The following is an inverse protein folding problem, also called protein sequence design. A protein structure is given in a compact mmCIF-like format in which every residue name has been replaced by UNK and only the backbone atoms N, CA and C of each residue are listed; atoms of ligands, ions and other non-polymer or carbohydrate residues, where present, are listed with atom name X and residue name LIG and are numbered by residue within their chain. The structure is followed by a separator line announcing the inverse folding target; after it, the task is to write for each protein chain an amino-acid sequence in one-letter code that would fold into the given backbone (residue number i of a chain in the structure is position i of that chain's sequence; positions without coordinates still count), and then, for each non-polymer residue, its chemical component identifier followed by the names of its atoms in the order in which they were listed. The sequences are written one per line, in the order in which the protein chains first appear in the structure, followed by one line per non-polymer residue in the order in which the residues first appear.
data_IF_026911921864
#
_entry.id   IF_026911921864
#
_cell.length_a   1.000
_cell.length_b   1.000
_cell.length_c   1.000
_cell.angle_alpha   90.00
_cell.angle_beta   90.00
_cell.angle_gamma   90.00
#
_symmetry.space_group_name_H-M   'P 1'
#
loop_
_entity.id
_entity.type
_entity.pdbx_description
1 polymer ?
#
# COMPACT_ATOMS: atom_id res chain seq x y z
N UNK A 1 14.59 -44.88 -9.42
CA UNK A 1 14.55 -44.33 -10.53
C UNK A 1 15.78 -42.81 -11.19
N UNK A 2 16.30 -43.22 -11.89
CA UNK A 2 17.85 -42.75 -12.28
C UNK A 2 17.32 -41.31 -13.34
N UNK A 3 17.13 -40.18 -12.65
CA UNK A 3 15.80 -39.24 -13.60
C UNK A 3 17.29 -38.74 -14.77
N UNK A 4 18.21 -38.94 -14.67
CA UNK A 4 19.75 -38.82 -15.88
C UNK A 4 19.30 -39.68 -16.91
N UNK A 5 18.82 -40.85 -16.81
CA UNK A 5 18.79 -42.06 -17.74
C UNK A 5 18.47 -41.29 -19.02
N UNK A 6 19.34 -42.19 -20.21
CA UNK A 6 19.09 -41.55 -21.08
C UNK A 6 17.28 -42.05 -22.13
N UNK A 7 16.81 -41.06 -22.12
CA UNK A 7 15.62 -41.21 -22.53
C UNK A 7 14.97 -40.25 -23.78
N UNK A 8 14.77 -41.37 -24.91
CA UNK A 8 14.71 -41.01 -26.27
C UNK A 8 12.83 -40.07 -26.60
N UNK A 9 12.58 -40.41 -25.61
CA UNK A 9 11.20 -39.80 -25.74
C UNK A 9 10.99 -38.52 -24.85
N UNK A 10 12.02 -38.30 -24.19
CA UNK A 10 12.45 -37.11 -22.94
C UNK A 10 12.51 -35.79 -24.52
N UNK A 11 13.54 -35.87 -25.31
CA UNK A 11 13.86 -35.18 -26.50
C UNK A 11 12.79 -34.53 -27.44
N UNK A 12 12.16 -36.13 -27.50
CA UNK A 12 11.07 -35.33 -28.58
C UNK A 12 9.57 -34.57 -27.80
N UNK A 13 9.16 -35.12 -26.53
CA UNK A 13 8.57 -34.42 -25.54
C UNK A 13 8.94 -32.72 -25.23
N UNK A 14 9.74 -32.37 -25.07
CA UNK A 14 10.47 -30.61 -25.17
C UNK A 14 10.76 -29.86 -26.29
N UNK A 15 10.89 -30.88 -27.51
CA UNK A 15 10.77 -30.44 -28.89
C UNK A 15 8.95 -29.96 -28.71
N UNK A 16 8.07 -30.61 -28.56
CA UNK A 16 6.75 -30.58 -28.24
C UNK A 16 6.47 -29.65 -27.50
N UNK A 17 7.18 -29.67 -26.20
CA UNK A 17 6.59 -28.15 -25.28
C UNK A 17 7.14 -26.59 -25.64
N UNK A 18 8.38 -27.06 -26.61
CA UNK A 18 8.70 -25.61 -26.84
C UNK A 18 7.43 -25.26 -27.80
N UNK A 19 7.01 -25.99 -28.73
CA UNK A 19 6.21 -25.37 -30.08
C UNK A 19 5.16 -25.27 -29.56
N UNK A 20 4.54 -25.74 -28.38
CA UNK A 20 3.19 -25.82 -27.98
C UNK A 20 3.23 -24.59 -26.99
N UNK A 21 3.93 -23.80 -26.69
CA UNK A 21 4.42 -22.80 -25.63
C UNK A 21 3.34 -21.85 -25.69
N UNK A 22 2.84 -21.43 -26.43
CA UNK A 22 2.13 -20.33 -26.85
C UNK A 22 0.43 -20.45 -26.31
N UNK A 23 -0.03 -22.21 -26.81
CA UNK A 23 -1.35 -23.06 -25.95
C UNK A 23 -1.17 -23.06 -25.01
N UNK A 24 0.24 -23.41 -24.17
CA UNK A 24 -0.11 -24.36 -23.24
C UNK A 24 -0.53 -22.69 -21.95
N UNK A 25 0.11 -21.95 -22.59
CA UNK A 25 0.28 -20.42 -21.41
C UNK A 25 -1.13 -19.89 -21.77
N UNK A 26 -1.47 -19.82 -23.13
CA UNK A 26 -3.02 -19.39 -23.13
C UNK A 26 -3.82 -20.31 -22.12
N UNK A 27 -3.34 -21.75 -22.08
CA UNK A 27 -4.66 -22.61 -21.27
C UNK A 27 -4.41 -22.40 -19.90
N UNK A 28 -3.33 -21.95 -19.66
CA UNK A 28 -2.91 -21.84 -17.94
C UNK A 28 -3.31 -20.66 -17.44
N UNK A 29 -3.78 -19.41 -18.56
CA UNK A 29 -3.93 -18.40 -18.01
C UNK A 29 -5.94 -18.82 -18.01
N UNK A 30 -6.29 -19.21 -18.40
CA UNK A 30 -7.52 -19.31 -18.56
C UNK A 30 -7.95 -19.61 -17.68
N UNK A 31 -7.46 -21.06 -16.90
CA UNK A 31 -7.46 -21.65 -15.93
C UNK A 31 -7.21 -21.19 -14.41
N UNK A 32 -6.39 -20.29 -14.44
CA UNK A 32 -6.12 -19.75 -13.18
C UNK A 32 -7.20 -18.49 -13.36
N UNK A 33 -7.61 -18.07 -14.34
CA UNK A 33 -8.50 -17.04 -14.35
C UNK A 33 -10.07 -17.48 -13.75
N UNK A 34 -10.23 -18.70 -13.76
CA UNK A 34 -11.34 -19.50 -13.34
C UNK A 34 -11.73 -20.01 -11.99
N UNK A 35 -10.49 -19.82 -11.42
CA UNK A 35 -9.98 -21.17 -10.13
C UNK A 35 -9.51 -20.18 -9.19
N UNK A 36 -8.74 -19.52 -9.65
CA UNK A 36 -8.08 -18.63 -8.19
C UNK A 36 -9.19 -17.46 -8.28
N UNK A 37 -9.85 -17.08 -7.06
CA UNK A 37 -10.59 -16.08 -6.89
C UNK A 37 -9.11 -15.04 -7.09
N UNK A 38 -8.97 -14.05 -8.05
CA UNK A 38 -8.65 -12.78 -7.95
C UNK A 38 -9.40 -11.82 -7.86
N UNK A 39 -8.67 -10.33 -7.04
CA UNK A 39 -9.47 -9.52 -7.22
C UNK A 39 -9.33 -8.94 -8.25
N UNK A 40 -10.58 -8.56 -9.34
CA UNK A 40 -10.73 -7.87 -10.83
C UNK A 40 -9.91 -6.55 -10.81
N UNK A 41 -9.52 -6.00 -9.38
CA UNK A 41 -8.69 -4.82 -9.77
C UNK A 41 -7.48 -5.03 -9.79
N UNK A 42 -6.49 -5.97 -8.99
CA UNK A 42 -5.54 -6.24 -8.49
C UNK A 42 -4.76 -7.18 -9.60
N UNK A 43 -5.50 -7.70 -10.59
CA UNK A 43 -5.29 -8.44 -11.62
C UNK A 43 -4.84 -8.80 -12.84
N UNK A 44 -3.90 -8.40 -13.16
CA UNK A 44 -3.56 -8.72 -14.54
C UNK A 44 -2.83 -7.04 -15.22
N UNK A 45 -1.54 -6.62 -14.92
CA UNK A 45 -1.24 -6.10 -16.16
C UNK A 45 -0.28 -7.60 -17.19
N UNK A 46 -1.26 -7.94 -18.49
CA UNK A 46 -1.35 -8.95 -18.77
C UNK A 46 0.83 -8.99 -20.02
N UNK A 47 1.24 -8.08 -19.80
CA UNK A 47 2.11 -8.20 -20.54
C UNK A 47 2.97 -8.46 -19.50
N UNK A 48 3.36 -8.44 -18.27
CA UNK A 48 4.79 -8.74 -17.72
C UNK A 48 4.23 -10.31 -17.90
N UNK A 49 3.03 -10.77 -17.34
CA UNK A 49 2.95 -12.49 -17.16
C UNK A 49 2.73 -13.02 -18.93
N UNK A 50 2.36 -12.57 -19.64
CA UNK A 50 2.88 -12.79 -20.79
C UNK A 50 4.22 -13.40 -21.19
N UNK A 51 5.16 -12.36 -20.49
CA UNK A 51 6.32 -12.72 -20.34
C UNK A 51 7.43 -13.86 -20.01
N UNK A 52 6.63 -14.06 -19.15
CA UNK A 52 7.85 -15.06 -17.83
C UNK A 52 6.92 -16.19 -17.71
N UNK A 53 5.48 -16.84 -18.14
CA UNK A 53 5.30 -17.67 -18.22
C UNK A 53 5.33 -18.60 -19.61
N UNK A 54 5.92 -18.32 -20.88
CA UNK A 54 6.92 -18.71 -21.49
C UNK A 54 7.99 -19.51 -21.91
N UNK A 55 8.56 -18.46 -20.65
CA UNK A 55 9.98 -18.85 -20.36
C UNK A 55 10.43 -19.94 -19.25
N UNK A 56 8.98 -19.99 -18.16
CA UNK A 56 9.23 -20.95 -17.60
C UNK A 56 8.90 -22.48 -18.49
N UNK A 57 8.03 -22.12 -19.16
CA UNK A 57 7.52 -23.64 -19.94
C UNK A 57 9.02 -23.69 -20.70
N UNK A 58 9.83 -22.71 -21.70
CA UNK A 58 10.88 -23.16 -21.98
C UNK A 58 11.85 -24.33 -21.15
N UNK A 59 12.40 -23.55 -19.82
CA UNK A 59 12.88 -24.34 -18.65
C UNK A 59 13.13 -25.34 -17.96
N UNK A 60 10.98 -25.68 -18.19
CA UNK A 60 10.95 -27.14 -18.28
C UNK A 60 11.00 -28.30 -19.04
N UNK A 61 10.97 -27.58 -20.56
CA UNK A 61 11.22 -28.40 -21.49
C UNK A 61 12.76 -28.65 -21.68
N UNK A 62 14.02 -27.66 -21.49
CA UNK A 62 15.47 -27.23 -21.53
C UNK A 62 15.38 -28.88 -20.14
N UNK A 63 14.92 -28.70 -18.74
CA UNK A 63 15.16 -29.71 -17.80
C UNK A 63 14.39 -31.00 -18.03
N UNK A 64 13.09 -31.42 -19.28
CA UNK A 64 12.99 -32.49 -19.27
C UNK A 64 13.97 -33.26 -20.28
N UNK A 65 14.86 -32.34 -21.26
CA UNK A 65 15.43 -32.83 -22.13
C UNK A 65 16.97 -33.50 -21.59
N UNK A 66 17.40 -32.35 -20.79
CA UNK A 66 18.81 -32.44 -19.88
C UNK A 66 18.60 -32.40 -18.69
N UNK A 67 18.34 -32.90 -17.57
CA UNK A 67 18.25 -32.55 -16.37
C UNK A 67 19.59 -32.17 -15.79
N UNK A 68 20.96 -32.93 -16.23
CA UNK A 68 22.08 -32.51 -15.59
C UNK A 68 22.64 -31.25 -15.99
N UNK A 69 21.94 -30.28 -16.89
CA UNK A 69 22.36 -28.90 -17.35
C UNK A 69 22.03 -27.99 -16.52
N UNK A 70 20.47 -28.09 -15.83
CA UNK A 70 19.77 -27.23 -15.23
C UNK A 70 19.61 -27.29 -13.92
N UNK A 71 20.79 -27.64 -13.16
CA UNK A 71 20.45 -27.91 -11.39
C UNK A 71 21.08 -26.42 -10.66
N UNK A 72 22.16 -25.76 -11.39
CA UNK A 72 22.56 -24.96 -10.96
C UNK A 72 21.67 -23.56 -10.85
N UNK A 73 21.86 -23.14 -9.40
CA UNK A 73 21.43 -22.05 -8.62
C UNK A 73 21.10 -20.73 -9.67
N UNK A 74 21.75 -20.40 -10.63
CA UNK A 74 21.95 -19.80 -11.52
C UNK A 74 21.15 -19.47 -12.98
N UNK A 75 20.79 -20.89 -13.15
CA UNK A 75 19.80 -21.15 -14.01
C UNK A 75 18.70 -20.26 -14.43
N UNK A 76 18.37 -19.45 -16.24
CA UNK A 76 17.43 -18.20 -16.12
C UNK A 76 16.57 -19.11 -15.74
N UNK A 77 15.89 -19.86 -15.62
CA UNK A 77 14.78 -20.55 -15.12
C UNK A 77 14.60 -20.43 -13.80
N UNK A 78 15.38 -20.40 -12.70
CA UNK A 78 15.01 -20.13 -11.47
C UNK A 78 14.81 -18.98 -11.36
N UNK A 79 16.03 -17.76 -12.03
CA UNK A 79 15.92 -16.52 -11.62
C UNK A 79 14.22 -15.91 -12.50
N UNK A 80 13.97 -16.88 -13.67
CA UNK A 80 12.31 -16.23 -13.56
C UNK A 80 11.03 -16.60 -13.02
N UNK A 81 11.50 -17.87 -11.96
CA UNK A 81 10.73 -18.14 -11.27
C UNK A 81 11.03 -17.20 -10.10
N UNK A 82 12.14 -16.71 -9.45
CA UNK A 82 12.04 -16.09 -8.68
C UNK A 82 11.40 -14.04 -9.31
N UNK A 83 11.36 -14.16 -10.21
CA UNK A 83 10.90 -12.82 -10.60
C UNK A 83 9.37 -13.16 -10.77
N UNK A 84 8.50 -14.39 -10.99
CA UNK A 84 7.30 -14.67 -10.83
C UNK A 84 6.66 -14.27 -9.12
N UNK A 85 7.38 -14.42 -8.62
CA UNK A 85 7.27 -14.66 -6.69
C UNK A 85 7.27 -13.69 -6.57
N UNK A 86 8.32 -12.67 -7.26
CA UNK A 86 8.18 -11.29 -6.74
C UNK A 86 7.08 -10.54 -6.80
N UNK A 87 6.67 -10.48 -8.42
CA UNK A 87 5.00 -10.06 -9.06
C UNK A 87 4.32 -10.45 -8.71
N UNK A 88 4.11 -12.00 -7.81
CA UNK A 88 3.08 -12.22 -7.38
C UNK A 88 2.94 -12.01 -6.20
N UNK A 89 3.89 -11.37 -5.19
CA UNK A 89 3.95 -10.82 -3.91
C UNK A 89 3.31 -9.03 -4.64
N UNK A 90 3.64 -8.93 -5.31
CA UNK A 90 3.08 -7.34 -5.66
C UNK A 90 1.53 -7.15 -5.88
N UNK A 91 1.04 -8.17 -6.77
CA UNK A 91 -0.10 -8.65 -7.08
C UNK A 91 -1.17 -8.92 -5.81
N UNK A 92 -0.65 -9.27 -4.20
CA UNK A 92 -1.49 -9.50 -3.43
C UNK A 92 -1.82 -11.28 -3.46
N UNK A 93 -1.22 -11.89 -3.88
CA UNK A 93 -1.54 -13.68 -3.92
C UNK A 93 -0.80 -13.98 -2.80
N UNK A 94 -2.05 -14.75 -2.41
CA UNK A 94 -1.74 -15.49 -1.09
C UNK A 94 -0.72 -17.09 -1.27
N UNK A 95 -0.49 -17.71 -0.36
CA UNK A 95 0.17 -18.93 -0.43
C UNK A 95 -0.51 -20.11 -1.03
N UNK A 96 -1.75 -19.89 -0.75
CA UNK A 96 -2.80 -20.98 -1.43
C UNK A 96 -2.60 -20.77 -2.80
N UNK A 97 -2.78 -19.77 -2.99
CA UNK A 97 -2.96 -18.71 -4.47
C UNK A 97 -1.99 -19.04 -5.62
N UNK A 98 -0.18 -19.52 -5.13
CA UNK A 98 0.39 -19.67 -5.50
C UNK A 98 0.97 -21.00 -5.82
N UNK A 99 0.18 -21.88 -4.44
CA UNK A 99 0.00 -23.48 -4.88
C UNK A 99 -0.72 -23.77 -6.12
N UNK A 100 -1.64 -23.48 -5.78
CA UNK A 100 -3.12 -23.55 -6.58
C UNK A 100 -2.72 -23.74 -7.86
N UNK A 101 -1.04 -21.63 -8.74
CA UNK A 101 -1.31 -21.93 -9.59
C UNK A 101 -0.28 -22.90 -10.38
N UNK A 102 0.12 -23.50 -9.28
CA UNK A 102 1.75 -24.48 -9.85
C UNK A 102 0.89 -26.02 -10.01
N UNK A 103 -0.06 -26.53 -9.34
CA UNK A 103 -1.25 -27.85 -9.25
C UNK A 103 -1.91 -27.59 -10.74
N UNK A 104 -2.30 -26.09 -11.26
CA UNK A 104 -3.14 -26.18 -12.62
C UNK A 104 -2.26 -26.19 -13.41
N UNK A 105 -0.84 -25.69 -13.55
CA UNK A 105 -0.14 -25.87 -14.59
C UNK A 105 0.89 -27.69 -14.53
N UNK A 106 0.84 -27.83 -13.58
CA UNK A 106 1.10 -29.94 -13.64
C UNK A 106 -0.11 -30.62 -14.03
N UNK A 107 -0.69 -30.06 -13.50
CA UNK A 107 -2.31 -31.00 -14.46
C UNK A 107 -2.25 -30.30 -15.96
N UNK A 108 -1.61 -29.24 -16.26
CA UNK A 108 -1.96 -28.49 -18.18
C UNK A 108 -1.11 -29.82 -18.33
N UNK A 109 0.35 -30.19 -18.00
CA UNK A 109 1.54 -30.50 -18.77
C UNK A 109 1.58 -32.15 -18.46
N UNK A 110 0.83 -32.73 -17.52
CA UNK A 110 0.76 -34.12 -17.64
C UNK A 110 -0.50 -34.55 -18.55
N UNK A 111 -1.27 -33.61 -18.51
CA UNK A 111 -2.48 -34.27 -19.86
C UNK A 111 -2.06 -33.90 -20.98
N UNK A 112 -0.55 -32.86 -21.18
CA UNK A 112 -0.30 -32.77 -22.40
C UNK A 112 0.68 -33.83 -22.69
N UNK A 113 1.48 -34.15 -21.94
CA UNK A 113 2.46 -35.61 -21.80
C UNK A 113 1.67 -36.66 -22.10
N UNK A 114 0.46 -37.21 -21.67
CA UNK A 114 -0.42 -38.26 -21.79
C UNK A 114 -0.59 -38.27 -23.52
N UNK A 115 -1.22 -37.05 -23.89
CA UNK A 115 -1.61 -36.55 -25.55
C UNK A 115 -0.23 -36.85 -26.11
N UNK A 116 1.03 -36.94 -25.86
CA UNK A 116 1.63 -36.93 -27.33
C UNK A 116 2.86 -38.35 -27.00
N UNK A 117 2.40 -38.74 -25.73
CA UNK A 117 2.51 -40.04 -25.61
C UNK A 117 1.55 -41.67 -26.41
N UNK A 118 0.46 -40.96 -26.37
CA UNK A 118 -0.99 -41.53 -27.27
C UNK A 118 -0.22 -41.13 -29.11
N UNK A 119 0.12 -40.11 -29.54
CA UNK A 119 0.28 -39.32 -31.14
C UNK A 119 1.71 -40.03 -31.51
N UNK A 120 2.49 -40.26 -30.58
CA UNK A 120 4.16 -40.64 -31.20
C UNK A 120 3.77 -42.08 -31.89
N UNK A 121 4.10 -42.63 -32.92
CA UNK A 121 4.62 -43.76 -34.00
C UNK A 121 5.54 -44.29 -33.43
N UNK A 122 6.64 -43.83 -33.01
CA UNK A 122 7.96 -44.77 -31.98
C UNK A 122 7.45 -45.44 -31.07
N UNK A 123 7.76 -46.62 -30.96
CA UNK A 123 7.48 -47.39 -29.24
C UNK A 123 8.36 -47.22 -28.43
N UNK A 124 7.49 -46.38 -27.55
CA UNK A 124 7.97 -46.01 -26.59
C UNK A 124 7.87 -46.91 -25.24
N UNK A 125 8.71 -46.81 -24.47
CA UNK A 125 8.48 -48.15 -23.52
C UNK A 125 7.75 -47.22 -21.97
N UNK A 126 6.78 -48.20 -21.47
CA UNK A 126 6.16 -47.52 -19.74
C UNK A 126 7.20 -46.75 -18.93
N UNK A 127 8.52 -47.15 -19.34
CA UNK A 127 9.94 -47.10 -18.64
C UNK A 127 10.27 -45.02 -18.79
N UNK A 128 10.24 -44.91 -20.03
CA UNK A 128 10.28 -44.01 -20.91
C UNK A 128 9.45 -42.61 -20.49
N UNK A 129 8.15 -43.06 -20.37
CA UNK A 129 6.78 -42.20 -20.22
C UNK A 129 6.79 -41.87 -18.41
N UNK A 130 7.33 -42.81 -18.08
CA UNK A 130 7.54 -42.56 -16.25
C UNK A 130 8.79 -41.51 -15.38
N UNK A 131 10.09 -42.09 -17.01
CA UNK A 131 11.04 -40.82 -16.69
C UNK A 131 10.92 -39.36 -17.39
N UNK A 132 9.98 -39.31 -18.06
CA UNK A 132 9.36 -38.11 -18.34
C UNK A 132 8.62 -37.47 -17.25
N UNK A 133 7.46 -38.45 -16.92
CA UNK A 133 6.66 -38.02 -16.16
C UNK A 133 7.66 -37.29 -14.64
N UNK A 134 8.35 -38.32 -14.27
CA UNK A 134 9.52 -37.95 -13.47
C UNK A 134 10.21 -36.23 -13.53
N UNK A 135 10.65 -36.04 -14.73
CA UNK A 135 11.18 -34.88 -15.04
C UNK A 135 10.28 -33.71 -15.04
N UNK A 136 9.19 -33.98 -15.18
CA UNK A 136 7.76 -32.80 -15.46
C UNK A 136 7.76 -32.50 -14.18
N UNK A 137 7.60 -33.56 -13.09
CA UNK A 137 7.55 -33.51 -12.09
C UNK A 137 8.00 -32.30 -11.08
N UNK A 138 9.82 -33.07 -11.56
CA UNK A 138 10.98 -32.53 -10.74
C UNK A 138 11.12 -30.87 -11.44
N UNK A 139 11.12 -30.94 -12.92
CA UNK A 139 10.88 -29.26 -12.80
C UNK A 139 9.71 -28.73 -12.13
N UNK A 140 8.62 -28.71 -12.51
CA UNK A 140 7.36 -27.77 -12.21
C UNK A 140 8.09 -27.72 -9.94
N UNK A 141 8.39 -28.48 -9.86
CA UNK A 141 8.46 -28.66 -8.48
C UNK A 141 9.88 -27.45 -7.99
N UNK A 142 11.12 -27.72 -8.97
CA UNK A 142 11.99 -26.74 -8.62
C UNK A 142 11.49 -25.46 -8.68
N UNK A 143 10.92 -24.94 -10.02
CA UNK A 143 10.25 -23.55 -10.54
C UNK A 143 9.00 -23.00 -8.98
N UNK A 144 7.83 -23.86 -8.77
CA UNK A 144 7.25 -23.47 -7.79
C UNK A 144 8.40 -23.02 -5.94
N UNK A 145 9.23 -24.50 -5.70
CA UNK A 145 10.30 -23.94 -4.65
C UNK A 145 10.60 -22.59 -4.67
N UNK A 146 11.27 -22.25 -6.03
CA UNK A 146 12.03 -20.87 -6.52
C UNK A 146 10.93 -19.66 -6.29
N UNK A 147 9.73 -19.80 -6.50
CA UNK A 147 8.77 -19.04 -6.81
C UNK A 147 8.40 -19.30 -5.49
N UNK A 148 8.02 -19.65 -4.36
CA UNK A 148 7.80 -19.63 -3.32
C UNK A 148 8.66 -19.11 -2.05
N UNK A 149 9.86 -18.97 -2.31
CA UNK A 149 10.97 -18.98 -1.64
C UNK A 149 10.83 -17.67 -1.31
N UNK A 150 11.08 -17.00 -3.11
CA UNK A 150 11.09 -15.32 -3.01
C UNK A 150 10.27 -14.74 -2.45
N UNK A 151 8.55 -15.19 -2.84
CA UNK A 151 7.32 -14.85 -2.29
C UNK A 151 7.19 -14.45 -0.73
N UNK A 152 7.77 -15.45 -0.42
CA UNK A 152 8.01 -15.48 1.49
C UNK A 152 8.82 -14.54 1.90
N UNK A 153 10.32 -15.21 1.06
CA UNK A 153 11.45 -13.50 1.52
C UNK A 153 10.62 -12.16 1.30
N UNK A 154 10.17 -11.75 0.49
CA UNK A 154 9.56 -10.45 0.21
C UNK A 154 8.28 -10.21 1.57
N UNK A 155 7.62 -11.43 1.75
CA UNK A 155 6.67 -11.18 2.61
C UNK A 155 6.95 -10.64 4.21
N UNK A 156 8.29 -12.36 4.17
CA UNK A 156 9.18 -11.32 5.62
C UNK A 156 9.44 -10.31 5.57
N UNK A 157 10.31 -9.63 4.30
CA UNK A 157 11.20 -8.66 4.42
C UNK A 157 10.07 -7.95 4.97
N UNK A 158 8.86 -7.40 4.51
CA UNK A 158 7.83 -6.48 4.82
C UNK A 158 7.44 -6.58 6.38
N UNK A 159 7.06 -7.66 6.77
CA UNK A 159 6.35 -8.07 7.90
C UNK A 159 8.09 -7.13 8.48
N UNK A 160 8.90 -7.59 8.56
CA UNK A 160 9.91 -6.90 9.31
C UNK A 160 10.10 -5.75 9.48
N UNK A 161 10.01 -4.79 8.51
CA UNK A 161 10.10 -3.55 8.03
C UNK A 161 8.54 -3.06 8.80
N UNK A 162 7.97 -3.60 8.46
CA UNK A 162 6.22 -2.94 9.69
C UNK A 162 6.86 -3.14 11.35
N UNK A 163 7.64 -4.18 11.40
CA UNK A 163 7.63 -4.48 12.77
C UNK A 163 8.85 -3.27 13.19
N UNK A 164 9.75 -3.39 12.60
CA UNK A 164 10.93 -2.11 13.02
C UNK A 164 10.34 -0.46 13.19
N UNK A 165 9.44 0.12 12.03
CA UNK A 165 8.61 0.88 12.28
C UNK A 165 8.13 0.72 13.74
N UNK A 166 6.61 0.28 14.01
CA UNK A 166 6.05 0.36 14.94
C UNK A 166 7.39 0.30 16.22
N UNK A 167 8.08 -0.54 16.41
CA UNK A 167 9.26 -0.54 17.37
C UNK A 167 10.26 0.55 17.56
N UNK A 168 10.64 1.50 16.48
CA UNK A 168 11.60 3.17 16.77
C UNK A 168 9.83 3.55 16.60
N UNK A 169 8.39 3.65 16.10
CA UNK A 169 7.07 4.67 16.57
C UNK A 169 7.20 4.48 18.44
N UNK A 170 7.47 3.32 19.14
CA UNK A 170 7.60 3.32 20.06
C UNK A 170 8.49 3.81 21.42
N UNK A 171 9.68 3.84 20.67
CA UNK A 171 10.36 4.28 21.03
C UNK A 171 10.25 6.04 20.92
N UNK A 172 10.38 6.54 20.10
CA UNK A 172 10.29 7.90 19.94
C UNK A 172 8.51 8.40 20.59
N UNK A 173 7.98 7.76 20.83
CA UNK A 173 6.26 7.93 21.87
C UNK A 173 7.07 8.33 23.31
N UNK A 174 7.48 6.76 23.24
CA UNK A 174 7.76 6.68 24.90
C UNK A 174 8.99 7.54 25.51
N UNK A 175 9.58 8.53 24.32
CA UNK A 175 10.63 9.28 24.89
C UNK A 175 10.24 10.79 24.31
N UNK A 176 9.10 11.22 23.77
CA UNK A 176 8.26 11.99 24.33
C UNK A 176 7.09 12.65 24.99
N UNK A 177 6.51 11.78 25.56
CA UNK A 177 6.01 11.30 27.12
C UNK A 177 7.13 11.84 27.71
N UNK A 178 7.84 10.99 27.92
CA UNK A 178 8.54 10.89 29.36
C UNK A 178 9.62 12.55 29.40
N UNK A 179 9.73 13.07 28.20
CA UNK A 179 10.07 14.54 28.61
C UNK A 179 9.09 15.19 28.77
N UNK A 180 7.63 15.70 28.17
CA UNK A 180 6.65 16.34 28.74
C UNK A 180 6.09 15.87 29.70
N UNK A 181 6.11 14.66 30.44
CA UNK A 181 5.74 14.13 31.97
C UNK A 181 7.03 15.11 32.80
N UNK A 182 8.92 14.90 32.51
CA UNK A 182 9.29 15.53 33.25
C UNK A 182 8.86 16.73 33.40
N UNK A 183 8.98 17.75 32.26
CA UNK A 183 8.78 19.06 31.92
C UNK A 183 7.24 19.46 33.35
N UNK A 184 6.42 18.88 33.05
CA UNK A 184 5.01 18.93 33.42
C UNK A 184 5.53 18.57 35.04
N UNK A 185 6.14 17.78 36.17
CA UNK A 185 6.23 17.23 36.93
C UNK A 185 7.58 18.04 37.44
N UNK A 186 8.50 18.59 36.48
CA UNK A 186 9.61 19.77 37.29
C UNK A 186 8.81 21.22 37.76
N UNK A 187 7.52 21.58 36.61
CA UNK A 187 7.06 22.96 37.02
C UNK A 187 6.20 22.59 37.79
N UNK A 188 5.25 21.31 38.23
CA UNK A 188 4.60 21.34 39.36
C UNK A 188 5.24 21.31 40.46
N UNK A 189 6.67 20.68 40.96
CA UNK A 189 7.04 20.89 41.79
C UNK A 189 7.83 22.59 42.97
N UNK A 190 8.39 22.87 40.90
CA UNK A 190 8.42 24.51 41.41
C UNK A 190 7.39 25.49 41.68
N UNK A 191 6.33 24.87 41.75
CA UNK A 191 5.11 25.78 42.13
C UNK A 191 4.66 25.66 43.63
N UNK A 192 5.57 24.26 44.60
CA UNK A 192 4.97 23.86 45.64
C UNK A 192 6.08 24.87 46.36
N UNK A 193 6.85 25.67 45.91
CA UNK A 193 7.96 26.08 46.12
C UNK A 193 7.01 27.77 47.42
N UNK A 194 7.37 27.79 48.45
CA UNK A 194 6.92 29.19 49.42
C UNK A 194 7.27 30.27 48.70
N UNK A 195 6.85 31.61 48.63
CA UNK A 195 6.98 32.93 48.30
C UNK A 195 7.10 32.88 46.73
N UNK A 196 6.61 31.98 46.02
CA UNK A 196 6.98 32.19 44.10
C UNK A 196 6.11 33.53 43.99
N UNK A 197 7.04 34.16 42.89
CA UNK A 197 6.25 35.60 42.52
C UNK A 197 4.99 35.62 41.60
N UNK A 198 4.03 35.97 41.78
CA UNK A 198 2.93 35.13 40.95
C UNK A 198 2.99 35.18 39.76
N UNK A 199 3.98 36.12 38.76
CA UNK A 199 4.34 35.67 37.56
C UNK A 199 4.58 34.39 36.73
N UNK A 200 5.60 34.08 37.89
CA UNK A 200 6.63 33.42 37.93
C UNK A 200 5.55 31.80 38.42
N UNK A 201 4.54 32.02 39.39
CA UNK A 201 3.58 31.22 38.95
C UNK A 201 2.41 30.50 37.93
N UNK A 202 2.34 31.51 36.98
CA UNK A 202 1.71 31.85 36.08
C UNK A 202 2.28 31.24 34.74
N UNK A 203 3.22 31.50 35.10
CA UNK A 203 4.82 30.90 33.52
C UNK A 203 4.69 29.72 34.19
N UNK A 204 4.69 29.01 35.31
CA UNK A 204 4.79 27.79 35.33
C UNK A 204 3.57 26.47 35.21
N UNK A 205 2.41 27.37 35.90
CA UNK A 205 1.31 26.23 35.43
C UNK A 205 0.73 26.47 33.92
N UNK A 206 1.24 27.53 33.40
CA UNK A 206 1.45 27.35 31.38
C UNK A 206 2.12 26.08 31.34
N UNK A 207 3.38 26.23 31.77
CA UNK A 207 4.10 25.12 31.24
C UNK A 207 3.78 23.50 31.72
N UNK A 208 2.77 23.51 32.98
CA UNK A 208 1.55 21.97 33.13
C UNK A 208 1.25 21.88 32.06
N UNK A 209 -0.24 23.07 31.95
CA UNK A 209 -1.32 22.79 31.09
C UNK A 209 -0.51 22.78 29.48
N UNK A 210 -0.05 23.08 29.35
CA UNK A 210 1.08 23.08 27.69
C UNK A 210 1.41 21.34 27.17
N UNK A 211 2.21 21.18 28.92
CA UNK A 211 2.78 19.92 28.20
C UNK A 211 1.42 19.13 28.81
N UNK A 212 0.62 19.07 29.45
CA UNK A 212 -0.43 18.13 29.54
C UNK A 212 -1.50 18.06 28.40
N UNK A 213 -1.70 19.60 27.71
CA UNK A 213 -2.20 19.62 26.31
C UNK A 213 -1.77 18.56 25.07
N UNK A 214 -0.26 19.07 25.03
CA UNK A 214 0.74 17.87 24.05
C UNK A 214 0.20 16.44 24.28
N UNK A 215 0.44 16.64 25.62
CA UNK A 215 0.43 14.60 25.29
C UNK A 215 -0.99 14.14 25.68
N UNK A 216 -2.12 15.05 25.44
CA UNK A 216 -3.49 14.42 24.98
C UNK A 216 -3.69 14.36 23.79
N UNK A 217 -3.44 15.38 22.55
CA UNK A 217 -3.40 15.63 21.63
C UNK A 217 -2.33 14.23 21.00
N UNK A 218 -1.39 13.95 21.47
CA UNK A 218 -0.32 12.53 20.70
C UNK A 218 -1.21 11.47 21.44
N UNK A 219 -2.00 11.47 22.17
CA UNK A 219 -3.24 10.46 22.69
C UNK A 219 -4.27 10.42 21.67
N UNK A 220 -4.79 11.24 21.40
CA UNK A 220 -5.92 11.61 20.27
C UNK A 220 -5.56 11.05 18.98
N UNK A 221 -4.21 11.35 18.11
CA UNK A 221 -4.08 10.84 17.25
C UNK A 221 -3.63 9.68 17.24
N UNK A 222 -3.28 8.80 17.97
CA UNK A 222 -2.70 7.49 18.33
C UNK A 222 -4.10 6.62 18.40
N UNK A 223 -5.54 6.95 19.33
CA UNK A 223 -6.30 6.67 18.37
C UNK A 223 -7.14 6.47 17.49
N UNK A 224 -7.29 7.73 17.39
CA UNK A 224 -7.87 7.68 15.84
C UNK A 224 -6.68 7.22 14.87
N UNK A 225 -5.77 6.98 14.41
CA UNK A 225 -4.56 5.64 14.20
C UNK A 225 -4.96 4.29 13.97
N UNK A 226 -5.03 3.72 15.36
CA UNK A 226 -5.90 2.50 15.88
C UNK A 226 -7.49 2.61 15.26
N UNK A 227 -7.81 3.31 15.39
CA UNK A 227 -9.72 3.62 14.72
C UNK A 227 -9.60 3.26 13.05
N UNK A 228 -8.62 3.56 12.59
CA UNK A 228 -8.54 3.42 10.95
C UNK A 228 -7.81 2.33 10.72
N UNK A 229 -7.11 1.65 11.44
CA UNK A 229 -6.87 -0.15 11.97
C UNK A 229 -8.14 -0.60 11.93
N UNK A 230 -8.70 -0.31 12.58
CA UNK A 230 -10.37 -0.75 13.07
C UNK A 230 -11.21 -1.01 11.69
N UNK A 231 -11.45 0.44 11.53
CA UNK A 231 -12.38 1.15 9.98
C UNK A 231 -11.92 0.33 8.84
N UNK A 232 -10.90 0.46 8.64
CA UNK A 232 -10.37 -0.39 7.55
C UNK A 232 -11.17 -2.13 7.21
N UNK A 233 -11.70 -2.58 8.29
CA UNK A 233 -12.77 -3.57 8.49
C UNK A 233 -13.97 -3.33 8.15
N UNK A 234 -14.32 -2.06 8.79
CA UNK A 234 -15.78 -1.64 8.18
C UNK A 234 -15.62 -0.84 6.62
N UNK A 235 -15.49 -1.44 6.06
CA UNK A 235 -15.21 -0.41 4.89
C UNK A 235 -16.71 0.94 4.76
N UNK A 236 -16.59 1.94 5.41
CA UNK A 236 -17.53 3.02 4.95
C UNK A 236 -16.61 3.74 4.08
N UNK A 237 -17.48 3.64 2.41
CA UNK A 237 -16.65 4.79 1.51
C UNK A 237 -17.92 5.64 1.59
N UNK A 238 -17.59 7.19 1.42
CA UNK A 238 -18.38 8.26 1.01
C UNK A 238 -17.53 8.78 0.21
N UNK A 239 -18.25 9.70 -0.51
CA UNK A 239 -18.18 10.37 -1.56
C UNK A 239 -17.10 11.57 -1.34
N UNK A 240 -15.64 12.14 -1.88
CA UNK A 240 -15.08 12.94 -1.23
C UNK A 240 -15.59 14.31 -1.09
N UNK A 241 -16.63 15.08 -2.36
CA UNK A 241 -17.06 16.13 -1.47
C UNK A 241 -17.35 16.13 -0.34
N UNK A 242 -18.50 14.74 -0.08
CA UNK A 242 -18.73 14.77 1.79
C UNK A 242 -17.92 14.55 2.86
N UNK A 243 -16.61 13.58 2.67
CA UNK A 243 -15.73 13.49 3.68
C UNK A 243 -14.69 15.37 3.46
N UNK A 244 -14.49 16.09 2.68
CA UNK A 244 -14.19 17.19 2.69
C UNK A 244 -15.67 18.22 3.16
N UNK A 245 -16.72 18.35 2.87
CA UNK A 245 -17.10 19.36 3.47
C UNK A 245 -17.60 18.85 5.03
N UNK A 246 -17.12 17.56 5.71
CA UNK A 246 -17.02 17.43 6.75
C UNK A 246 -16.31 17.82 7.62
N UNK A 247 -14.96 18.26 7.27
CA UNK A 247 -13.80 18.41 7.41
C UNK A 247 -13.66 19.72 8.07
N UNK A 248 -14.67 21.05 6.77
CA UNK A 248 -14.59 21.79 6.71
C UNK A 248 -15.37 22.24 7.99
N UNK A 249 -16.47 22.06 8.34
CA UNK A 249 -17.34 21.89 9.31
C UNK A 249 -16.89 21.84 10.72
N UNK A 250 -16.00 20.75 10.32
CA UNK A 250 -15.20 20.16 11.84
C UNK A 250 -14.67 21.39 12.46
N UNK A 251 -13.42 22.36 11.25
CA UNK A 251 -12.55 23.28 11.34
C UNK A 251 -13.24 24.59 11.10
N UNK A 252 -13.90 25.14 11.31
CA UNK A 252 -14.73 26.31 10.99
C UNK A 252 -14.55 27.28 12.15
N UNK A 253 -14.84 27.09 13.22
CA UNK A 253 -14.66 27.72 14.59
C UNK A 253 -13.10 28.05 14.58
N UNK A 254 -12.23 26.92 14.64
CA UNK A 254 -10.64 27.15 14.36
C UNK A 254 -10.26 28.04 13.52
N UNK A 255 -10.57 27.70 12.37
CA UNK A 255 -10.40 28.56 10.97
C UNK A 255 -10.21 30.26 11.38
N UNK A 256 -12.12 30.45 12.24
CA UNK A 256 -12.62 31.63 12.32
C UNK A 256 -11.57 32.38 13.03
N UNK A 257 -12.27 31.58 14.24
CA UNK A 257 -10.86 32.33 15.22
C UNK A 257 -9.08 32.52 14.90
N UNK A 258 -8.64 32.05 14.27
CA UNK A 258 -7.51 32.34 13.46
C UNK A 258 -7.57 33.28 12.24
N UNK A 259 -8.63 33.56 11.82
CA UNK A 259 -8.84 34.68 10.88
C UNK A 259 -8.42 34.29 9.37
N UNK A 260 -9.01 32.83 9.16
CA UNK A 260 -8.63 32.16 7.82
C UNK A 260 -9.56 31.82 6.97
N UNK A 261 -10.06 32.69 5.70
CA UNK A 261 -10.77 31.81 4.97
C UNK A 261 -10.34 29.61 4.48
N UNK A 262 -11.42 29.21 4.75
CA UNK A 262 -11.16 27.99 4.29
C UNK A 262 -12.37 27.14 2.70
N UNK A 263 -11.85 26.66 1.93
CA UNK A 263 -12.57 26.70 0.76
C UNK A 263 -11.98 25.28 -0.02
N UNK A 264 -13.13 25.26 0.41
CA UNK A 264 -13.59 23.47 -0.39
C UNK A 264 -13.95 23.62 -2.14
N UNK A 265 -13.32 22.98 -2.97
CA UNK A 265 -13.37 23.14 -4.33
C UNK A 265 -15.09 22.95 -4.73
N UNK A 266 -15.92 23.31 -5.49
CA UNK A 266 -16.93 22.67 -6.01
C UNK A 266 -16.37 21.66 -7.07
N UNK A 267 -15.44 21.54 -7.67
CA UNK A 267 -14.93 21.43 -9.11
C UNK A 267 -14.21 19.68 -7.89
N UNK A 268 -14.51 19.10 -6.96
CA UNK A 268 -14.05 18.03 -6.33
C UNK A 268 -14.43 16.64 -7.06
N UNK A 269 -13.82 15.61 -7.79
CA UNK A 269 -14.26 14.09 -8.60
C UNK A 269 -15.20 13.69 -7.47
N UNK A 270 -16.23 13.58 -7.90
CA UNK A 270 -17.60 12.88 -7.50
C UNK A 270 -16.51 11.23 -7.81
N UNK A 271 -16.20 10.92 -6.72
CA UNK A 271 -15.59 9.53 -6.36
C UNK A 271 -15.74 9.25 -5.32
N UNK A 272 -15.69 7.68 -5.05
CA UNK A 272 -16.22 7.29 -3.46
C UNK A 272 -14.66 7.03 -2.95
N UNK A 273 -14.35 6.96 -1.54
CA UNK A 273 -13.17 7.08 -0.81
C UNK A 273 -13.63 6.95 0.36
N UNK A 274 -12.43 6.07 1.04
CA UNK A 274 -12.11 5.56 2.27
C UNK A 274 -13.06 7.10 3.50
N UNK A 275 -13.82 6.99 3.99
CA UNK A 275 -13.77 7.87 5.04
C UNK A 275 -13.55 8.38 5.98
N UNK A 276 -12.93 7.63 6.86
CA UNK A 276 -11.82 7.53 7.81
C UNK A 276 -10.62 8.20 7.26
N UNK A 277 -9.99 8.01 6.32
CA UNK A 277 -8.61 8.38 5.74
C UNK A 277 -8.42 9.55 5.36
N UNK A 278 -9.29 9.67 4.78
CA UNK A 278 -9.46 11.55 3.75
C UNK A 278 -9.87 12.09 5.09
N UNK A 279 -10.83 12.39 5.67
CA UNK A 279 -11.10 12.76 6.98
C UNK A 279 -9.82 13.37 7.98
N UNK A 280 -9.24 11.96 8.12
CA UNK A 280 -7.73 11.88 8.78
C UNK A 280 -7.07 12.99 7.92
N UNK A 281 -6.65 12.92 6.69
CA UNK A 281 -5.49 13.10 6.19
C UNK A 281 -6.09 15.00 5.94
N UNK A 282 -7.20 15.00 5.52
CA UNK A 282 -7.76 16.62 5.33
C UNK A 282 -7.47 17.22 6.45
N UNK A 283 -7.76 16.76 7.81
CA UNK A 283 -7.89 17.57 8.91
C UNK A 283 -6.65 17.74 9.45
N UNK A 284 -5.57 16.76 9.06
CA UNK A 284 -4.18 17.31 9.58
C UNK A 284 -3.48 18.43 8.55
N UNK A 285 -3.64 18.23 7.67
CA UNK A 285 -3.22 18.94 6.44
C UNK A 285 -4.14 20.30 6.64
N UNK A 286 -5.90 20.45 6.27
CA UNK A 286 -6.09 21.90 6.87
C UNK A 286 -6.13 22.64 7.63
N UNK A 287 -5.12 21.72 9.48
CA UNK A 287 -5.59 22.38 10.38
C UNK A 287 -3.96 22.86 10.54
N UNK A 288 -3.05 22.39 9.88
CA UNK A 288 -1.44 23.07 9.41
C UNK A 288 -1.61 24.30 8.90
N UNK A 289 -2.65 23.99 7.81
CA UNK A 289 -2.28 25.41 6.93
C UNK A 289 -3.08 26.69 7.52
N UNK A 290 -4.42 26.05 8.45
CA UNK A 290 -4.49 27.76 9.43
C UNK A 290 -3.73 27.77 10.26
N UNK A 291 -2.87 27.30 11.56
CA UNK A 291 -1.79 26.70 12.24
C UNK A 291 -0.63 28.02 11.89
N UNK A 292 -0.68 27.48 10.75
CA UNK A 292 0.78 27.93 10.08
C UNK A 292 0.39 29.53 9.24
N UNK A 293 -0.70 30.02 9.14
CA UNK A 293 -0.99 30.96 8.85
C UNK A 293 -0.43 32.38 8.74
N UNK A 294 0.22 33.10 7.63
CA UNK A 294 1.06 34.59 7.77
C UNK A 294 0.20 35.06 8.64
N UNK A 295 0.94 35.74 9.92
CA UNK A 295 0.10 36.86 10.49
C UNK A 295 0.27 38.52 10.16
N UNK A 296 0.87 38.31 9.27
CA UNK A 296 1.07 39.81 8.30
C UNK A 296 0.71 40.09 7.23
N UNK A 297 -0.06 38.72 6.37
CA UNK A 297 -0.92 38.64 5.74
C UNK A 297 -2.75 39.61 5.98
N UNK A 298 -3.02 40.13 5.22
CA UNK A 298 -4.56 41.18 5.57
C UNK A 298 -5.77 40.22 4.97
N UNK A 299 -5.17 39.11 4.43
CA UNK A 299 -6.80 37.74 3.61
C UNK A 299 -5.64 36.56 3.52
N UNK A 300 -6.00 35.68 4.67
CA UNK A 300 -5.45 34.45 4.77
C UNK A 300 -6.52 33.39 4.78
N UNK A 301 -6.14 32.66 3.48
CA UNK A 301 -6.65 31.35 2.99
C UNK A 301 -6.20 30.24 2.81
N UNK A 302 -7.17 29.46 2.88
CA UNK A 302 -6.31 27.49 2.96
C UNK A 302 -7.88 27.00 1.64
N UNK A 303 -7.52 26.39 0.43
CA UNK A 303 -7.75 25.88 -0.27
C UNK A 303 -7.70 24.65 -0.59
N UNK A 304 -8.94 23.51 -0.93
CA UNK A 304 -8.78 22.37 -1.00
C UNK A 304 -9.48 21.85 -2.38
N UNK A 305 -8.81 21.30 -3.19
CA UNK A 305 -9.00 21.74 -5.06
C UNK A 305 -8.81 19.94 -4.71
N UNK A 306 -9.12 19.20 -6.29
CA UNK A 306 -9.21 17.52 -6.70
C UNK A 306 -9.65 17.58 -8.04
N UNK A 307 -8.54 16.96 -8.35
CA UNK A 307 -8.69 16.50 -10.00
C UNK A 307 -8.06 14.98 -9.89
N UNK A 308 -8.68 14.39 -11.45
CA UNK A 308 -8.76 12.80 -11.33
C UNK A 308 -7.52 12.43 -12.10
N UNK A 309 -6.91 11.70 -11.73
CA UNK A 309 -6.02 10.75 -12.81
C UNK A 309 -6.50 9.62 -13.62
N UNK A 310 -6.11 9.73 -14.74
CA UNK A 310 -6.79 8.93 -15.62
C UNK A 310 -5.38 7.99 -15.92
N UNK A 311 -6.01 6.06 -16.24
CA UNK A 311 -4.76 5.66 -16.52
C UNK A 311 -4.93 5.72 -18.94
N UNK A 312 -3.97 4.69 -19.45
CA UNK A 312 -3.27 5.04 -20.41
C UNK A 312 -4.52 4.21 -21.33
N UNK A 313 -5.45 4.02 -20.75
CA UNK A 313 -7.11 3.14 -21.15
C UNK A 313 -7.91 4.84 -21.47
N UNK A 314 -7.84 6.09 -21.02
CA UNK A 314 -8.70 6.99 -20.41
C UNK A 314 -9.52 6.14 -19.19
N UNK A 315 -9.24 5.47 -17.93
CA UNK A 315 -10.23 5.08 -17.12
C UNK A 315 -9.75 5.71 -15.65
N UNK A 316 -10.42 6.24 -14.89
CA UNK A 316 -10.18 6.89 -13.69
C UNK A 316 -9.03 5.86 -13.16
N UNK A 317 -8.02 6.56 -12.37
CA UNK A 317 -7.24 5.69 -11.61
C UNK A 317 -6.66 6.08 -10.07
N UNK A 318 -7.18 7.56 -10.06
CA UNK A 318 -6.92 7.93 -8.84
C UNK A 318 -7.46 9.34 -8.80
N UNK A 319 -7.79 9.52 -7.22
CA UNK A 319 -8.19 10.67 -6.80
C UNK A 319 -7.03 11.32 -6.61
N UNK A 320 -6.69 12.88 -6.73
CA UNK A 320 -5.48 14.01 -6.76
C UNK A 320 -6.09 14.99 -5.64
N UNK A 321 -6.13 14.96 -4.16
CA UNK A 321 -6.42 16.28 -4.02
C UNK A 321 -5.29 16.65 -3.21
N UNK A 322 -5.58 18.30 -3.29
CA UNK A 322 -4.31 19.34 -3.22
C UNK A 322 -4.73 20.59 -1.77
N UNK A 323 -4.23 20.69 -1.16
CA UNK A 323 -4.60 21.32 -0.05
C UNK A 323 -3.53 22.71 -0.11
N UNK A 324 -3.89 23.84 -0.32
CA UNK A 324 -3.33 25.08 -1.01
C UNK A 324 -3.17 25.78 0.15
N UNK A 325 -2.06 26.63 0.84
CA UNK A 325 -2.75 27.86 1.66
C UNK A 325 -1.36 28.96 1.68
N UNK A 326 -1.87 30.50 1.92
CA UNK A 326 -1.26 31.41 1.53
C UNK A 326 -0.08 31.63 2.71
N UNK A 327 0.24 30.65 3.57
CA UNK A 327 0.69 31.04 4.75
C UNK A 327 2.40 31.10 4.83
N UNK A 328 3.31 31.03 6.17
CA UNK A 328 4.97 31.81 6.14
C UNK A 328 5.50 31.08 4.89
N UNK A 329 4.83 29.52 4.77
CA UNK A 329 5.75 28.48 3.93
C UNK A 329 7.12 28.04 4.60
N UNK A 330 7.78 27.04 3.81
CA UNK A 330 8.40 26.08 4.78
C UNK A 330 9.96 26.47 3.96
N UNK A 331 10.81 26.64 4.96
CA UNK A 331 12.54 26.73 4.54
C UNK A 331 12.83 25.84 3.74
N UNK A 332 13.90 26.21 2.36
CA UNK A 332 14.20 24.90 1.79
C UNK A 332 15.03 23.90 2.43
N UNK A 333 15.92 24.30 3.77
CA UNK A 333 16.43 23.43 3.90
C UNK A 333 15.87 22.23 4.69
N UNK A 334 14.61 22.30 4.90
CA UNK A 334 13.54 21.56 5.60
C UNK A 334 12.74 21.05 5.06
N UNK A 335 12.52 20.81 3.61
CA UNK A 335 11.19 20.54 3.21
C UNK A 335 11.63 18.74 2.94
N UNK A 336 13.22 18.30 2.51
CA UNK A 336 12.67 17.10 3.06
C UNK A 336 12.76 16.06 4.19
N UNK A 337 12.36 17.01 5.03
CA UNK A 337 12.24 16.53 6.23
C UNK A 337 10.91 16.47 6.87
N UNK A 338 9.87 17.22 5.89
CA UNK A 338 8.54 17.34 6.41
C UNK A 338 7.47 16.59 7.17
N UNK A 339 7.87 15.11 6.21
CA UNK A 339 7.36 13.89 6.59
C UNK A 339 7.59 13.20 7.05
N UNK A 340 9.37 13.01 8.25
CA UNK A 340 9.49 12.48 9.53
C UNK A 340 8.96 12.76 10.36
N UNK A 341 8.58 11.68 11.30
CA UNK A 341 7.72 11.64 12.26
C UNK A 341 8.45 12.43 13.72
N UNK A 342 7.96 13.78 14.43
CA UNK A 342 8.13 14.13 15.25
C UNK A 342 9.15 15.72 14.60
N UNK A 343 9.41 15.50 13.67
CA UNK A 343 9.92 16.75 12.82
C UNK A 343 9.16 18.13 12.93
N UNK A 344 9.25 18.77 12.79
CA UNK A 344 9.11 20.14 13.24
C UNK A 344 10.09 21.28 13.05
N UNK A 345 9.92 22.57 11.59
CA UNK A 345 10.54 23.04 11.08
C UNK A 345 10.85 24.20 11.79
N UNK A 346 12.08 24.14 12.43
CA UNK A 346 12.73 25.04 13.35
C UNK A 346 12.49 26.84 12.60
N UNK A 347 12.48 27.40 11.57
CA UNK A 347 12.40 28.37 11.48
C UNK A 347 11.55 29.13 10.81
N UNK A 348 10.13 28.85 11.61
CA UNK A 348 9.27 29.63 11.33
C UNK A 348 8.76 30.60 12.43
N UNK A 349 9.01 31.56 11.72
CA UNK A 349 8.36 32.91 12.19
C UNK A 349 7.35 33.13 13.22
N UNK A 350 6.76 32.13 13.69
CA UNK A 350 5.28 31.83 14.28
C UNK A 350 5.33 31.21 15.56
N UNK A 351 6.18 32.29 16.69
CA UNK A 351 6.41 32.02 17.84
C UNK A 351 4.91 31.28 18.35
N UNK A 352 5.07 30.08 19.21
CA UNK A 352 3.77 29.75 20.03
C UNK A 352 2.99 28.81 19.31
N UNK A 353 3.36 28.20 17.82
CA UNK A 353 2.09 27.32 17.01
C UNK A 353 2.89 25.97 18.10
N UNK A 354 1.93 25.64 18.68
CA UNK A 354 1.81 24.04 19.13
C UNK A 354 1.39 22.74 18.10
N UNK A 355 2.52 21.63 18.59
CA UNK A 355 2.09 20.40 17.82
C UNK A 355 2.87 19.78 18.14
N UNK A 356 2.76 18.67 17.64
CA UNK A 356 3.21 17.44 17.60
C UNK A 356 4.54 16.56 17.20
N UNK A 357 4.50 17.51 15.57
CA UNK A 357 5.24 16.91 14.57
C UNK A 357 5.05 15.48 13.76
N UNK A 358 3.64 14.84 14.68
CA UNK A 358 3.15 13.93 14.07
C UNK A 358 1.91 13.87 12.69
N UNK A 359 1.39 14.75 12.38
CA UNK A 359 0.36 15.24 11.90
C UNK A 359 0.70 14.72 10.21
N UNK A 360 1.80 15.30 9.88
CA UNK A 360 2.68 14.84 8.23
C UNK A 360 2.88 13.51 7.91
N UNK A 361 3.46 13.03 9.05
CA UNK A 361 3.63 11.60 9.12
C UNK A 361 2.52 10.74 9.45
N UNK A 362 1.37 11.13 10.07
CA UNK A 362 0.30 10.49 10.05
C UNK A 362 0.21 10.23 8.38
N UNK A 363 -0.47 11.51 8.06
CA UNK A 363 -1.18 11.14 6.47
C UNK A 363 -0.08 10.51 5.50
N UNK A 364 0.85 10.50 5.56
CA UNK A 364 2.17 10.05 4.32
C UNK A 364 1.82 8.09 4.74
N UNK A 365 1.82 7.60 6.35
CA UNK A 365 1.59 6.42 6.21
C UNK A 365 0.17 6.38 6.21
N UNK A 366 -0.97 6.77 6.52
CA UNK A 366 -1.88 6.72 6.33
C UNK A 366 -2.69 6.35 4.56
N UNK A 367 -2.02 7.14 3.85
CA UNK A 367 -2.36 7.26 2.11
C UNK A 367 -1.31 5.99 1.75
N UNK A 368 -0.09 5.82 1.75
CA UNK A 368 0.54 4.83 1.77
C UNK A 368 0.45 3.11 2.19
N UNK A 369 -0.63 3.19 3.39
CA UNK A 369 -1.37 2.22 3.33
C UNK A 369 -2.31 1.75 2.66
N UNK A 370 -2.93 2.62 1.96
CA UNK A 370 -4.04 2.83 0.80
C UNK A 370 -3.81 2.03 -0.57
N UNK A 371 -2.26 2.32 -0.76
CA UNK A 371 -1.39 2.60 -1.98
C UNK A 371 -1.32 3.78 -2.82
N UNK A 372 -1.68 4.94 -2.55
CA UNK A 372 -1.42 5.70 -2.97
C UNK A 372 -0.41 6.71 -2.11
N UNK A 373 0.10 7.93 -2.79
CA UNK A 373 1.22 8.98 -2.30
C UNK A 373 0.92 9.97 -2.01
N UNK A 374 1.73 10.73 -1.43
CA UNK A 374 1.81 12.05 -0.77
C UNK A 374 2.91 13.04 -1.32
N UNK A 375 3.07 14.22 -1.03
CA UNK A 375 4.23 15.50 -1.77
C UNK A 375 3.45 16.56 -1.20
N UNK A 376 4.61 17.40 -1.10
CA UNK A 376 4.62 19.10 -1.70
C UNK A 376 4.95 19.70 -2.12
N UNK A 377 4.83 20.92 -2.82
CA UNK A 377 5.03 21.93 -3.20
C UNK A 377 5.16 23.04 -2.77
N UNK A 378 6.35 23.95 -3.40
CA UNK A 378 6.34 24.83 -2.51
C UNK A 378 6.51 26.29 -3.80
N UNK A 379 4.91 26.97 -3.87
CA UNK A 379 5.20 28.36 -4.50
C UNK A 379 6.33 29.22 -3.94
N UNK A 380 5.97 30.66 -4.29
CA UNK A 380 6.37 31.54 -4.12
C UNK A 380 5.83 32.43 -2.73
N UNK A 381 4.62 31.53 -2.86
CA UNK A 381 4.05 32.21 -1.47
C UNK A 381 3.15 30.94 -0.68
N UNK A 382 3.66 30.75 0.74
CA UNK A 382 2.30 29.93 0.65
C UNK A 382 3.02 27.87 0.76
N UNK A 383 2.66 26.93 0.99
CA UNK A 383 2.31 25.75 0.39
C UNK A 383 1.54 25.06 -0.04
N UNK A 384 1.98 23.75 -0.94
CA UNK A 384 0.52 22.93 -1.17
C UNK A 384 1.32 21.70 -1.02
N UNK A 385 0.46 21.00 -0.05
CA UNK A 385 0.48 19.51 0.03
C UNK A 385 -0.49 18.90 -0.42
N UNK A 386 -0.49 17.29 -0.84
CA UNK A 386 -1.08 16.70 -2.09
C UNK A 386 -1.10 15.54 -1.62
N UNK A 387 -2.23 14.22 -2.14
CA UNK A 387 -2.22 13.48 -1.57
C UNK A 387 -3.10 12.66 -2.71
N UNK A 388 -2.08 11.07 -3.24
CA UNK A 388 -3.49 10.58 -3.85
C UNK A 388 -4.37 9.42 -3.61
N UNK A 389 -5.42 9.13 -3.71
CA UNK A 389 -6.28 8.13 -3.16
C UNK A 389 -6.74 7.28 -4.01
N UNK A 390 -6.80 5.56 -4.24
CA UNK A 390 -7.44 4.76 -4.84
C UNK A 390 -8.66 5.16 -5.01
N UNK A 391 -9.28 5.75 -5.92
CA UNK A 391 -10.90 5.42 -5.84
C UNK A 391 -11.74 4.69 -7.05
N UNK A 392 -12.68 4.07 -6.25
CA UNK A 392 -13.68 3.39 -7.08
C UNK A 392 -14.89 4.09 -7.89
N UNK A 393 -14.91 4.34 -9.25
CA UNK A 393 -16.38 4.91 -9.78
C UNK A 393 -17.30 4.45 -9.30
N UNK A 394 -18.53 5.32 -8.13
CA UNK A 394 -19.80 5.34 -7.95
C UNK A 394 -20.03 4.19 -9.86
N UNK A 395 -20.32 2.72 -9.75
CA UNK A 395 -20.86 2.53 -10.56
C UNK A 395 -22.44 2.61 -10.71
N UNK A 396 -22.97 3.75 -11.63
CA UNK A 396 -24.34 3.64 -11.31
C UNK A 396 -24.94 2.27 -10.80
N UNK A 397 -25.34 2.59 -9.55
CA UNK A 397 -26.05 1.68 -9.43
C UNK A 397 -27.53 1.10 -10.41
N UNK A 398 -27.29 0.70 -11.26
CA UNK A 398 -28.82 -0.32 -12.04
C UNK A 398 -29.80 0.29 -10.98
N UNK A 399 -30.98 1.09 -10.95
CA UNK A 399 -32.15 1.25 -9.67
C UNK A 399 -32.89 0.06 -10.63
N UNK A 400 -32.36 -0.76 -11.08
CA UNK A 400 -33.71 -2.05 -11.35
C UNK A 400 -33.06 -3.45 -10.62
N UNK A 401 -32.31 -3.26 -9.86
CA UNK A 401 -32.21 -4.18 -9.01
C UNK A 401 -32.57 -4.06 -7.58
N UNK A 402 -33.82 -4.38 -7.45
CA UNK A 402 -34.07 -4.23 -5.72
C UNK A 402 -33.42 -5.41 -4.84
N UNK A 403 -32.88 -5.57 -3.77
CA UNK A 403 -33.22 -6.82 -2.81
C UNK A 403 -33.97 -7.23 -2.61
N UNK A 404 -34.07 -8.41 -4.20
CA UNK A 404 -34.94 -9.60 -3.03
C UNK A 404 -34.62 -10.27 -1.76
N UNK A 405 -36.07 -9.63 -1.07
CA UNK A 405 -35.81 -10.50 0.35
C UNK A 405 -35.14 -11.34 1.45
N UNK A 406 -34.96 -10.12 2.56
CA UNK A 406 -34.40 -10.61 3.64
C UNK A 406 -35.88 -11.76 4.49
N UNK A 407 -35.53 -12.80 4.82
CA UNK A 407 -36.59 -13.14 5.78
C UNK A 407 -36.94 -12.86 7.03
N UNK A 408 -38.29 -12.54 6.85
CA UNK A 408 -38.61 -12.18 8.62
C UNK A 408 -38.22 -13.30 9.45
N UNK A 409 -38.34 -12.63 10.24
CA UNK A 409 -37.80 -13.41 11.92
C UNK A 409 -39.62 -13.99 11.80
N UNK A 410 -39.55 -15.40 12.33
CA UNK A 410 -40.77 -15.84 13.10
C UNK A 410 -40.85 -15.78 14.93
#
# INVERSE_FOLDING_TARGET
MDITANCPLARTLAERLRGARAELTARWLERISERVALDPIRVFPTDDLLNHVPLLLLGIADYVEDPAQVIAAEAPVIAKAMELGALRHTQGFDEYQILKEYEILGGILYSFLARIADEIDEPCTRGEIFVCAHRVFHAIALIQQATTTQFLRLAKTQVREREDRLRAFNRALTHEFRNRIGAAMGAGQLLELPNLAEAERHRLTGVVIRNVDSMRLVLENLLELSRIDADARQQRHVRLRQAAAEVARQLRDFARAAGVEVHMSDELPDVEVSAAAVELCLTNLVSNAIKYADPAKTRRWVRVTGRMTLDDAGRPREAVVEVADNGVGVPEDERLRLFERFYRASGTTVTGVEGTGLGLSIVRETIEALGGRVWAEFPTEGSVFAFTVPCRRSVDRDPSVEPENAPQPA
#
